data_IF_971168550581
#
_entry.id   IF_971168550581
#
_cell.length_a   1.000
_cell.length_b   1.000
_cell.length_c   1.000
_cell.angle_alpha   90.00
_cell.angle_beta   90.00
_cell.angle_gamma   90.00
#
_symmetry.space_group_name_H-M   'P 1'
#
loop_
_entity.id
_entity.type
_entity.pdbx_description
1 polymer ?
#
# COMPACT_ATOMS: atom_id res chain seq x y z
N UNK A 1 -2.35 9.80 -5.06
CA UNK A 1 -2.65 8.38 -4.75
C UNK A 1 -0.78 8.57 -5.69
N UNK A 2 0.18 8.16 -5.46
CA UNK A 2 1.50 8.02 -5.55
C UNK A 2 1.71 6.64 -5.88
N UNK A 3 1.62 5.46 -5.85
CA UNK A 3 1.96 4.50 -6.09
C UNK A 3 0.96 3.52 -6.24
N UNK A 4 0.94 1.87 -5.83
CA UNK A 4 0.02 0.69 -6.42
C UNK A 4 0.46 -0.22 -4.81
N UNK A 5 -0.94 -0.65 -5.02
CA UNK A 5 -0.45 -2.04 -3.60
C UNK A 5 -0.63 -3.25 -5.05
N UNK A 6 0.32 -4.45 -4.07
CA UNK A 6 0.65 -5.51 -5.32
C UNK A 6 0.10 -6.79 -3.86
N UNK A 7 0.25 -8.15 -4.42
CA UNK A 7 0.29 -9.12 -3.80
C UNK A 7 1.37 -10.09 -4.66
N UNK A 8 2.28 -10.22 -3.92
CA UNK A 8 3.70 -10.71 -4.39
C UNK A 8 3.32 -12.09 -4.90
N UNK A 9 2.59 -12.86 -3.65
CA UNK A 9 2.23 -14.19 -3.86
C UNK A 9 1.65 -14.86 -5.00
N UNK A 10 0.46 -13.63 -4.96
CA UNK A 10 -0.61 -14.00 -6.30
C UNK A 10 -0.46 -13.17 -7.43
N UNK A 11 0.83 -12.74 -7.46
CA UNK A 11 1.52 -12.17 -8.56
C UNK A 11 0.68 -10.85 -9.41
N UNK A 12 -0.22 -10.26 -8.68
CA UNK A 12 -0.65 -9.24 -9.56
C UNK A 12 -1.23 -8.16 -8.35
N UNK A 13 -1.62 -6.81 -9.16
CA UNK A 13 -2.00 -5.60 -8.63
C UNK A 13 -3.64 -6.10 -7.61
N UNK A 14 -3.65 -5.35 -7.08
CA UNK A 14 -4.62 -4.94 -5.80
C UNK A 14 -5.67 -3.59 -5.99
N UNK A 15 -6.52 -3.99 -6.99
CA UNK A 15 -7.51 -3.12 -7.49
C UNK A 15 -8.48 -3.04 -6.47
N UNK A 16 -9.42 -3.75 -5.57
CA UNK A 16 -10.29 -3.66 -4.89
C UNK A 16 -10.33 -4.81 -3.49
N UNK A 17 -9.82 -5.70 -3.10
CA UNK A 17 -9.31 -5.96 -1.99
C UNK A 17 -8.23 -6.93 -2.03
N UNK A 18 -8.21 -7.20 -0.68
CA UNK A 18 -7.16 -7.66 0.19
C UNK A 18 -7.57 -8.78 1.56
N UNK A 19 -6.89 -9.73 2.16
CA UNK A 19 -7.55 -10.37 3.04
C UNK A 19 -6.29 -10.07 4.02
N UNK A 20 -6.94 -10.90 5.22
CA UNK A 20 -5.85 -10.68 6.45
C UNK A 20 -4.87 -11.76 6.50
N UNK A 21 -5.19 -13.13 5.80
CA UNK A 21 -3.99 -13.70 5.13
C UNK A 21 -2.85 -13.40 4.21
N UNK A 22 -3.10 -12.22 3.33
CA UNK A 22 -2.42 -11.91 2.77
C UNK A 22 -1.64 -10.68 3.28
N UNK A 23 -1.75 -10.41 4.28
CA UNK A 23 -0.99 -9.52 5.47
C UNK A 23 -0.12 -9.96 6.21
N UNK A 24 -1.02 -11.14 6.99
CA UNK A 24 -0.33 -12.46 7.77
C UNK A 24 0.90 -13.18 7.32
N UNK A 25 0.77 -13.20 5.52
CA UNK A 25 2.05 -14.31 5.23
C UNK A 25 2.90 -13.32 4.44
N UNK A 26 3.00 -12.08 4.97
CA UNK A 26 3.47 -10.83 4.53
C UNK A 26 3.47 -10.51 2.46
N UNK A 27 2.63 -11.38 2.19
CA UNK A 27 2.50 -10.77 0.45
C UNK A 27 1.86 -9.69 -0.15
N UNK A 28 1.65 -8.55 1.28
CA UNK A 28 1.48 -6.89 0.68
C UNK A 28 2.33 -6.14 0.57
N UNK A 29 2.42 -5.55 -0.68
CA UNK A 29 3.74 -4.22 -0.99
C UNK A 29 2.94 -3.15 -1.82
N UNK A 30 3.62 -2.25 -1.36
CA UNK A 30 3.19 -0.80 -1.87
C UNK A 30 4.06 -0.58 -2.69
N UNK A 31 3.98 -0.36 -3.98
CA UNK A 31 5.29 0.29 -4.89
C UNK A 31 5.39 1.99 -5.04
N UNK A 32 5.87 2.19 -5.01
CA UNK A 32 5.92 4.30 -5.19
C UNK A 32 6.39 4.34 -6.46
N UNK A 33 5.58 5.12 -7.01
CA UNK A 33 5.97 5.82 -8.33
C UNK A 33 7.34 6.57 -8.46
N UNK A 34 8.54 5.91 -9.01
CA UNK A 34 9.37 6.77 -9.52
C UNK A 34 9.53 7.86 -9.65
N UNK A 35 8.69 8.43 -10.47
CA UNK A 35 8.76 9.91 -10.35
C UNK A 35 7.85 10.40 -9.20
N UNK A 36 7.16 10.45 -8.56
CA UNK A 36 6.91 10.69 -7.55
C UNK A 36 7.75 11.77 -6.90
N UNK A 37 7.30 12.85 -6.68
CA UNK A 37 7.44 13.89 -5.30
C UNK A 37 7.58 14.17 -4.49
N UNK A 38 6.92 13.08 -3.94
CA UNK A 38 5.81 12.94 -2.51
C UNK A 38 6.65 12.05 -1.86
N UNK A 39 6.31 12.27 -0.22
CA UNK A 39 7.15 11.60 0.50
C UNK A 39 6.01 11.43 1.25
N UNK A 40 4.75 11.06 1.07
CA UNK A 40 3.60 10.34 1.84
C UNK A 40 2.60 9.56 0.37
N UNK A 41 1.55 8.99 1.26
CA UNK A 41 0.36 8.28 0.11
C UNK A 41 -0.53 8.22 1.34
N UNK A 42 -1.92 8.07 1.00
CA UNK A 42 -2.60 7.41 1.79
C UNK A 42 -4.01 6.65 0.86
N UNK A 43 -4.47 5.58 1.37
CA UNK A 43 -5.41 4.92 0.78
C UNK A 43 -6.95 4.71 1.77
N UNK A 44 -8.00 4.72 1.43
CA UNK A 44 -9.16 4.44 2.38
C UNK A 44 -9.43 2.73 2.36
N UNK A 45 -10.23 2.67 2.81
CA UNK A 45 -10.62 1.09 2.90
C UNK A 45 -11.69 0.76 4.04
N UNK A 46 -12.37 -0.40 3.71
CA UNK A 46 -13.46 -1.02 4.81
C UNK A 46 -12.74 -2.66 4.80
N UNK A 47 -12.53 -2.40 6.91
CA UNK A 47 -12.64 -4.08 7.15
C UNK A 47 -14.33 -4.78 7.21
N UNK A 48 -14.08 -5.94 6.75
CA UNK A 48 -15.14 -7.02 6.70
C UNK A 48 -14.97 -7.94 7.28
N UNK A 49 -15.69 -8.79 8.20
CA UNK A 49 -15.63 -9.73 8.90
C UNK A 49 -16.60 -11.09 8.15
N UNK A 50 -16.09 -11.84 8.84
CA UNK A 50 -16.88 -13.69 8.14
C UNK A 50 -18.44 -13.19 8.43
N UNK A 51 -18.91 -12.74 9.48
CA UNK A 51 -20.14 -12.61 9.97
C UNK A 51 -21.00 -11.01 9.47
N UNK A 52 -20.36 -10.85 8.97
CA UNK A 52 -20.61 -9.31 7.50
C UNK A 52 -21.13 -8.16 8.31
N UNK A 53 -20.02 -7.94 9.39
CA UNK A 53 -19.50 -6.87 10.25
C UNK A 53 -18.89 -5.71 9.99
N UNK A 54 -19.49 -4.65 8.95
CA UNK A 54 -18.30 -3.75 8.45
C UNK A 54 -17.87 -2.57 8.91
N UNK A 55 -16.77 -1.97 9.21
CA UNK A 55 -15.86 -1.10 9.92
C UNK A 55 -15.52 -0.44 8.52
N UNK A 56 -16.37 0.87 8.05
CA UNK A 56 -15.98 1.61 7.00
C UNK A 56 -14.95 2.87 7.54
N UNK A 57 -14.10 3.63 6.33
CA UNK A 57 -13.93 4.84 6.36
C UNK A 57 -12.37 4.64 7.38
N UNK A 58 -12.01 3.45 6.86
CA UNK A 58 -10.62 3.09 7.47
C UNK A 58 -9.11 4.31 6.42
N UNK A 59 -8.56 4.36 7.18
CA UNK A 59 -7.57 5.34 6.64
C UNK A 59 -6.22 4.67 7.01
N UNK A 60 -5.25 4.51 5.82
CA UNK A 60 -3.72 4.39 6.04
C UNK A 60 -2.91 4.92 5.29
N UNK A 61 -1.97 5.83 5.96
CA UNK A 61 -1.28 6.73 5.68
C UNK A 61 0.26 6.14 6.04
N UNK A 62 0.72 5.90 4.49
CA UNK A 62 2.42 6.11 4.09
C UNK A 62 3.32 7.36 4.17
N UNK A 63 4.49 7.14 5.09
CA UNK A 63 5.23 8.61 4.88
C UNK A 63 6.50 8.13 4.43
N UNK A 64 7.72 8.03 3.61
CA UNK A 64 8.72 7.64 3.05
C UNK A 64 9.54 8.77 2.68
N UNK A 65 11.41 8.44 3.06
CA UNK A 65 12.06 9.17 2.91
C UNK A 65 13.03 9.41 1.34
N UNK A 66 13.47 11.08 0.98
CA UNK A 66 14.42 10.27 -0.52
C UNK A 66 15.59 10.74 -0.28
N UNK A 67 16.02 9.84 -0.30
CA UNK A 67 17.58 9.59 0.04
C UNK A 67 18.18 10.12 -1.32
N UNK A 68 19.38 10.73 -1.64
CA UNK A 68 19.64 10.94 -3.13
C UNK A 68 21.02 11.20 -2.32
N UNK A 69 22.15 10.81 -3.19
CA UNK A 69 23.75 11.20 -2.83
C UNK A 69 23.58 12.22 -4.36
N UNK A 70 24.94 13.40 -3.86
CA UNK A 70 25.45 13.76 -4.77
C UNK A 70 26.58 13.31 -5.25
N UNK A 71 26.87 13.50 -6.67
CA UNK A 71 28.13 13.45 -7.55
C UNK A 71 29.17 14.13 -7.15
N UNK A 72 30.26 13.81 -6.46
CA UNK A 72 31.34 14.80 -7.02
C UNK A 72 31.94 15.08 -8.08
N UNK A 73 31.58 16.68 -8.33
CA UNK A 73 32.48 16.68 -9.51
C UNK A 73 34.10 17.36 -9.93
#
# INVERSE_FOLDING_TARGET
>A
KHGHLENTQAKRYITRKFSQKDIDDGSMLYVVDNRAEHFSDSFSFRVEDMRGNVLNDQHFQIRWSRVQFEREE
#
